data_IF_237784774545
#
_entry.id   IF_237784774545
#
_cell.length_a   1.000
_cell.length_b   1.000
_cell.length_c   1.000
_cell.angle_alpha   90.00
_cell.angle_beta   90.00
_cell.angle_gamma   90.00
#
_symmetry.space_group_name_H-M   'P 1'
#
loop_
_entity.id
_entity.type
_entity.pdbx_description
1 polymer ?
#
# COMPACT_ATOMS: atom_id res chain seq x y z
N UNK A 1 13.81 -13.28 -17.05
CA UNK A 1 13.99 -12.16 -15.31
C UNK A 1 13.43 -11.09 -15.46
N UNK A 2 13.79 -10.13 -15.71
CA UNK A 2 13.70 -8.48 -16.18
C UNK A 2 11.87 -8.62 -16.42
N UNK A 3 11.35 -9.55 -17.59
CA UNK A 3 10.03 -9.37 -18.06
C UNK A 3 8.88 -9.90 -16.42
N UNK A 4 9.26 -11.00 -15.97
CA UNK A 4 8.45 -11.53 -14.64
C UNK A 4 8.19 -9.73 -13.81
N UNK A 5 9.36 -9.57 -13.44
CA UNK A 5 9.53 -8.37 -12.40
C UNK A 5 8.38 -7.19 -13.01
N UNK A 6 9.14 -6.58 -14.04
CA UNK A 6 8.08 -5.55 -14.49
C UNK A 6 6.48 -6.05 -14.80
N UNK A 7 6.36 -7.13 -14.87
CA UNK A 7 5.08 -7.86 -15.20
C UNK A 7 3.68 -7.77 -13.79
N UNK A 8 4.60 -7.66 -12.45
CA UNK A 8 4.30 -7.37 -11.38
C UNK A 8 3.40 -5.73 -11.43
N UNK A 9 4.16 -4.59 -11.99
CA UNK A 9 3.64 -3.34 -12.29
C UNK A 9 2.69 -3.11 -13.32
N UNK A 10 3.07 -3.88 -14.24
CA UNK A 10 1.98 -3.59 -14.91
C UNK A 10 0.99 -4.27 -14.53
N UNK A 11 0.33 -5.49 -13.99
CA UNK A 11 -0.92 -5.60 -13.77
C UNK A 11 -1.53 -4.69 -12.63
N UNK A 12 -0.57 -4.12 -12.08
CA UNK A 12 -1.23 -3.08 -10.77
C UNK A 12 -1.56 -1.34 -11.59
N UNK A 13 -0.79 -1.08 -12.54
CA UNK A 13 -1.31 -0.40 -13.20
C UNK A 13 -2.23 -0.49 -14.56
N UNK A 14 -2.64 -1.92 -14.54
CA UNK A 14 -3.66 -2.42 -15.13
C UNK A 14 -4.91 -2.19 -14.05
N UNK A 15 -4.78 -2.96 -13.18
CA UNK A 15 -5.47 -3.03 -12.01
C UNK A 15 -6.56 -1.74 -11.33
N UNK A 16 -5.53 -0.70 -11.74
CA UNK A 16 -5.93 0.86 -11.75
C UNK A 16 -6.56 1.76 -12.74
N UNK A 17 -6.07 1.30 -13.63
CA UNK A 17 -6.42 2.34 -15.04
C UNK A 17 -8.03 1.58 -15.52
N UNK A 18 -8.62 0.64 -14.97
CA UNK A 18 -10.11 0.23 -15.04
C UNK A 18 -11.50 0.79 -14.09
N UNK A 19 -10.59 1.43 -13.61
CA UNK A 19 -11.46 2.47 -12.34
C UNK A 19 -10.73 4.25 -12.10
N UNK A 20 -12.16 4.99 -12.42
CA UNK A 20 -11.42 6.11 -12.01
C UNK A 20 -11.65 6.44 -10.77
N UNK A 21 -12.16 5.40 -10.11
CA UNK A 21 -11.33 5.57 -8.55
C UNK A 21 -11.08 4.08 -7.98
N UNK A 22 -10.01 3.94 -7.55
CA UNK A 22 -9.69 2.25 -6.78
C UNK A 22 -10.00 2.39 -5.68
N UNK A 23 -10.85 1.43 -5.28
CA UNK A 23 -11.41 1.32 -3.54
C UNK A 23 -10.35 1.34 -2.65
N UNK A 24 -10.26 1.40 -1.51
CA UNK A 24 -9.11 1.02 -0.45
C UNK A 24 -8.88 -0.80 -0.62
N UNK A 25 -9.99 -1.61 -1.11
CA UNK A 25 -10.14 -3.24 -1.11
C UNK A 25 -8.99 -2.90 -2.28
N UNK A 26 -8.72 -2.47 -3.48
CA UNK A 26 -8.45 -2.83 -4.54
C UNK A 26 -6.95 -2.12 -4.25
N UNK A 27 -6.76 -1.03 -3.95
CA UNK A 27 -5.76 -0.46 -3.40
C UNK A 27 -4.56 -1.16 -2.69
N UNK A 28 -5.24 -1.16 -1.26
CA UNK A 28 -4.14 -2.53 -0.23
C UNK A 28 -3.40 -3.38 -0.52
N UNK A 29 -4.31 -4.93 -1.16
CA UNK A 29 -3.41 -5.95 -1.56
C UNK A 29 -2.47 -5.69 -2.87
N UNK A 30 -2.72 -5.00 -4.09
CA UNK A 30 -2.09 -4.68 -4.68
C UNK A 30 -0.29 -3.94 -4.69
N UNK A 31 -0.78 -3.02 -4.03
CA UNK A 31 0.50 -1.77 -3.53
C UNK A 31 1.65 -2.42 -2.31
N UNK A 32 0.50 -3.23 -1.32
CA UNK A 32 1.23 -4.34 -0.26
C UNK A 32 2.06 -4.91 -1.02
N UNK A 33 1.53 -6.00 -1.89
CA UNK A 33 2.27 -7.17 -3.08
C UNK A 33 3.09 -6.17 -3.73
N UNK A 34 3.04 -4.97 -4.57
CA UNK A 34 4.31 -4.30 -5.08
C UNK A 34 5.65 -4.23 -3.60
N UNK A 35 4.91 -3.75 -2.75
CA UNK A 35 6.11 -3.23 -1.91
C UNK A 35 7.04 -4.90 -1.52
N UNK A 36 6.26 -5.64 -1.36
CA UNK A 36 7.26 -7.08 -1.14
C UNK A 36 7.93 -7.35 -2.06
N UNK A 37 7.51 -7.65 -3.03
CA UNK A 37 8.20 -7.93 -4.80
C UNK A 37 9.63 -7.11 -4.65
N UNK A 38 9.52 -6.16 -4.41
CA UNK A 38 10.27 -5.35 -3.98
C UNK A 38 11.57 -5.66 -3.31
N UNK A 39 11.15 -5.63 -2.05
CA UNK A 39 12.02 -6.21 -1.22
C UNK A 39 12.58 -7.75 -1.55
N UNK A 40 11.88 -8.57 -2.00
CA UNK A 40 12.31 -9.55 -2.28
C UNK A 40 13.75 -9.45 -3.75
N UNK A 41 13.32 -9.08 -4.62
CA UNK A 41 13.91 -8.96 -5.54
C UNK A 41 15.04 -7.67 -5.62
N UNK A 42 15.35 -7.58 -4.62
CA UNK A 42 16.56 -6.53 -3.72
C UNK A 42 17.76 -7.13 -3.22
N UNK A 43 16.73 -8.68 -2.80
CA UNK A 43 17.50 -10.04 -2.00
C UNK A 43 18.19 -10.69 -2.90
N UNK A 44 16.93 -11.44 -3.68
CA UNK A 44 17.41 -12.63 -4.60
C UNK A 44 17.85 -12.46 -6.14
N UNK A 45 17.85 -11.15 -6.47
CA UNK A 45 18.27 -10.88 -7.94
C UNK A 45 19.28 -10.91 -8.35
N UNK A 46 19.72 -10.61 -10.32
CA UNK A 46 20.93 -10.45 -10.20
C UNK A 46 20.71 -8.61 -10.27
N UNK A 47 22.18 -8.99 -10.34
CA UNK A 47 22.36 -7.12 -10.04
C UNK A 47 21.95 -5.72 -10.72
N UNK A 48 21.04 -6.41 -12.28
CA UNK A 48 20.85 -5.46 -13.42
C UNK A 48 18.96 -4.80 -12.44
N UNK A 49 18.62 -6.37 -12.05
CA UNK A 49 16.70 -6.12 -11.62
C UNK A 49 17.10 -5.61 -10.08
N UNK A 50 17.88 -5.78 -9.32
CA UNK A 50 18.31 -5.41 -8.24
C UNK A 50 18.41 -3.94 -8.19
N UNK A 51 19.48 -3.45 -8.72
CA UNK A 51 19.28 -1.69 -9.23
C UNK A 51 18.31 -1.12 -9.55
N UNK A 52 17.57 -1.97 -11.22
CA UNK A 52 16.10 -1.33 -10.80
C UNK A 52 14.81 -1.73 -9.73
N UNK A 53 15.16 -2.34 -8.93
CA UNK A 53 14.10 -2.62 -7.75
C UNK A 53 14.43 -1.45 -7.11
N UNK A 54 15.83 -0.86 -6.19
CA UNK A 54 16.09 0.09 -5.63
C UNK A 54 16.01 0.96 -6.10
N UNK A 55 15.88 1.54 -7.31
CA UNK A 55 15.04 3.08 -7.79
C UNK A 55 13.59 3.08 -8.03
N UNK A 56 13.13 2.28 -8.00
CA UNK A 56 11.82 2.32 -7.72
C UNK A 56 11.06 2.06 -6.39
N UNK A 57 11.45 1.37 -5.88
CA UNK A 57 11.51 1.40 -4.31
C UNK A 57 12.11 2.51 -3.59
N UNK A 58 12.72 3.36 -4.20
CA UNK A 58 13.16 4.85 -3.34
C UNK A 58 11.65 5.98 -3.28
N UNK A 59 11.53 5.92 -4.86
CA UNK A 59 10.29 6.11 -5.53
C UNK A 59 9.02 5.75 -4.57
N UNK A 60 8.82 4.50 -4.44
CA UNK A 60 7.49 4.01 -4.02
C UNK A 60 7.80 4.17 -1.89
N UNK A 61 8.58 4.64 -1.62
CA UNK A 61 9.02 4.41 0.38
C UNK A 61 8.41 5.97 0.70
N UNK A 62 8.74 6.96 -0.64
CA UNK A 62 8.68 8.63 -0.47
C UNK A 62 6.86 8.75 -0.34
N UNK A 63 6.04 7.77 -1.09
CA UNK A 63 4.64 7.38 -1.03
C UNK A 63 4.11 6.58 -0.02
N UNK A 64 4.56 5.32 0.52
CA UNK A 64 4.12 4.40 1.07
C UNK A 64 4.43 4.45 2.60
N UNK A 65 5.11 5.31 2.84
CA UNK A 65 5.19 6.69 4.59
C UNK A 65 4.37 7.42 4.75
N UNK A 66 3.87 8.04 3.97
CA UNK A 66 2.44 9.10 3.88
C UNK A 66 0.97 8.74 3.79
N UNK A 67 0.99 7.39 3.44
CA UNK A 67 -0.52 7.24 3.06
C UNK A 67 -0.63 5.31 3.37
N UNK A 68 0.11 4.49 4.10
CA UNK A 68 -0.02 3.25 3.97
C UNK A 68 -1.43 3.36 5.28
N UNK A 69 -0.82 3.80 6.35
CA UNK A 69 -1.54 3.69 7.37
C UNK A 69 -3.59 4.05 7.29
N UNK A 70 -2.95 5.45 6.24
CA UNK A 70 -4.31 5.90 5.73
C UNK A 70 -5.27 4.86 5.13
N UNK A 71 -4.60 4.06 3.88
CA UNK A 71 -5.12 2.90 3.53
C UNK A 71 -5.68 1.87 3.97
N UNK A 72 -4.72 1.54 4.82
CA UNK A 72 -5.25 0.43 5.62
C UNK A 72 -6.00 0.63 6.79
N UNK A 73 -6.06 1.77 6.91
CA UNK A 73 -7.49 2.34 7.90
C UNK A 73 -8.51 1.91 7.14
N UNK A 74 -8.78 2.59 6.16
CA UNK A 74 -9.84 2.98 5.15
C UNK A 74 -9.82 1.03 4.67
N UNK A 75 -9.32 0.72 4.83
CA UNK A 75 -9.77 -1.14 4.17
C UNK A 75 -10.10 -1.85 5.41
N UNK A 76 -9.98 -1.58 6.46
CA UNK A 76 -9.98 -2.21 7.77
C UNK A 76 -11.56 -1.50 8.52
N UNK A 77 -12.14 -0.27 7.97
CA UNK A 77 -13.17 0.20 8.24
C UNK A 77 -13.94 -0.11 6.71
N UNK A 78 -13.84 -0.88 6.01
CA UNK A 78 -14.82 -1.63 4.90
C UNK A 78 -15.18 -2.90 5.93
N UNK A 79 -16.71 -2.98 6.30
CA UNK A 79 -17.30 -3.87 7.09
C UNK A 79 -16.77 -5.77 6.42
N UNK A 80 -16.42 -5.93 5.45
CA UNK A 80 -15.85 -7.31 4.56
C UNK A 80 -14.19 -7.59 5.20
N UNK A 81 -13.65 -6.27 5.40
CA UNK A 81 -12.21 -6.73 5.59
C UNK A 81 -11.86 -6.34 7.64
N UNK A 82 -11.55 -7.95 8.15
CA UNK A 82 -10.83 -7.75 9.08
C UNK A 82 -9.79 -7.12 9.21
N UNK A 83 -9.59 -6.52 10.72
CA UNK A 83 -8.07 -6.02 11.21
C UNK A 83 -7.28 -7.03 10.86
N UNK A 84 -7.38 -8.08 10.96
CA UNK A 84 -6.81 -9.64 10.70
C UNK A 84 -5.95 -9.39 9.18
N UNK A 85 -6.58 -8.47 8.47
CA UNK A 85 -5.83 -8.60 6.89
C UNK A 85 -4.06 -7.67 7.25
N UNK A 86 -5.14 -6.41 7.78
CA UNK A 86 -3.83 -4.92 7.79
C UNK A 86 -2.96 -5.83 8.46
N UNK A 87 -3.48 -6.90 9.78
CA UNK A 87 -1.93 -6.95 10.39
C UNK A 87 -1.60 -8.07 10.05
N UNK A 88 -1.92 -9.08 9.15
CA UNK A 88 -0.65 -9.87 8.33
C UNK A 88 0.28 -9.12 7.01
N UNK A 89 -0.77 -8.11 6.91
CA UNK A 89 -0.22 -7.36 6.12
C UNK A 89 1.41 -6.64 6.26
N UNK A 90 0.90 -6.14 7.50
CA UNK A 90 2.15 -5.08 8.58
C UNK A 90 2.92 -5.84 8.68
N UNK A 91 3.33 -7.36 9.22
CA UNK A 91 3.88 -8.35 9.39
C UNK A 91 5.04 -8.68 8.72
N UNK A 92 4.21 -8.56 7.32
CA UNK A 92 4.97 -9.65 5.93
C UNK A 92 5.77 -8.37 5.86
N UNK A 93 5.86 -6.80 5.87
CA UNK A 93 6.01 -5.49 5.22
C UNK A 93 7.08 -5.38 5.73
N UNK A 94 7.15 -5.48 7.91
CA UNK A 94 8.10 -4.86 8.39
C UNK A 94 8.90 -5.57 9.39
N UNK A 95 8.43 -7.25 8.79
CA UNK A 95 9.51 -8.13 9.59
C UNK A 95 9.69 -7.90 11.40
N UNK A 96 10.96 -7.77 11.33
CA UNK A 96 11.24 -7.39 12.72
C UNK A 96 10.62 -6.02 13.31
N UNK A 97 10.28 -5.21 12.40
CA UNK A 97 9.97 -3.35 12.68
C UNK A 97 8.32 -3.65 12.81
N UNK A 98 7.56 -4.60 12.73
CA UNK A 98 6.30 -5.04 13.05
C UNK A 98 5.59 -4.34 14.17
N UNK A 99 6.18 -5.00 15.33
CA UNK A 99 5.42 -4.30 16.42
C UNK A 99 5.20 -2.71 16.71
N UNK A 100 6.08 -2.16 16.31
CA UNK A 100 6.42 -0.87 16.46
C UNK A 100 4.98 -0.21 15.30
N UNK A 101 5.34 -0.73 13.91
CA UNK A 101 4.89 -0.12 12.80
C UNK A 101 3.18 -0.11 13.14
N UNK A 102 2.71 -1.36 13.65
CA UNK A 102 1.49 -2.07 14.14
C UNK A 102 0.61 -0.90 15.66
N UNK A 103 1.59 -0.81 16.66
CA UNK A 103 1.20 0.18 17.36
C UNK A 103 1.06 1.34 16.26
N UNK A 104 1.75 1.91 16.21
CA UNK A 104 0.94 2.94 15.50
C UNK A 104 0.52 3.30 14.56
N UNK A 105 -0.11 2.39 13.63
CA UNK A 105 -1.32 2.04 13.09
C UNK A 105 -2.81 1.66 14.09
N UNK A 106 -2.27 1.15 15.20
CA UNK A 106 -3.12 0.84 15.59
C UNK A 106 -3.58 2.40 16.74
N UNK A 107 -2.84 3.39 17.03
CA UNK A 107 -2.99 4.27 17.44
C UNK A 107 -3.81 5.84 17.19
N UNK A 108 -3.56 5.25 15.42
CA UNK A 108 -4.24 6.11 14.38
C UNK A 108 -5.62 5.45 14.24
N UNK A 109 -6.27 4.29 13.97
CA UNK A 109 -7.20 3.57 14.27
C UNK A 109 -8.32 3.32 15.28
N UNK A 110 -7.84 3.80 16.17
CA UNK A 110 -8.62 3.05 17.42
C UNK A 110 -9.46 4.27 17.54
N UNK A 111 -8.63 5.97 17.47
CA UNK A 111 -9.55 7.12 17.57
C UNK A 111 -10.57 7.42 16.90
N UNK A 112 -10.63 6.47 15.35
CA UNK A 112 -11.40 6.59 14.25
C UNK A 112 -12.49 5.80 14.60
N UNK A 113 -12.64 4.45 15.41
CA UNK A 113 -13.69 3.82 15.96
C UNK A 113 -14.64 4.28 17.06
N UNK A 114 -14.17 5.47 17.55
CA UNK A 114 -14.64 6.45 18.91
C UNK A 114 -15.63 7.30 17.81
N UNK A 115 -14.73 8.04 16.87
CA UNK A 115 -15.38 9.36 16.42
C UNK A 115 -16.67 8.83 15.11
N UNK A 116 -17.94 8.86 15.06
CA UNK A 116 -19.19 8.88 14.42
C UNK A 116 -19.35 9.67 13.45
N UNK A 117 -20.00 9.38 12.06
CA UNK A 117 -19.66 9.64 10.73
C UNK A 117 -19.13 10.57 9.83
N UNK A 118 -18.60 11.64 10.89
CA UNK A 118 -18.46 12.72 10.16
C UNK A 118 -16.78 12.57 9.91
N UNK A 119 -15.97 11.83 10.06
CA UNK A 119 -14.53 11.47 10.48
C UNK A 119 -14.80 10.52 8.83
N UNK A 120 -15.58 9.76 8.89
CA UNK A 120 -15.50 9.11 7.24
C UNK A 120 -15.52 9.48 6.63
N UNK A 121 -15.93 11.01 6.22
CA UNK A 121 -16.79 12.02 5.01
C UNK A 121 -15.50 12.53 4.55
N UNK A 122 -14.62 13.24 5.63
CA UNK A 122 -13.02 13.86 5.45
C UNK A 122 -11.85 12.71 4.56
N UNK A 123 -12.06 11.48 4.78
CA UNK A 123 -11.62 10.22 4.31
C UNK A 123 -12.11 10.10 2.47
N UNK A 124 -12.93 10.53 2.37
CA UNK A 124 -13.36 10.22 0.43
C UNK A 124 -12.16 11.27 0.28
N UNK A 125 -12.07 12.80 0.89
CA UNK A 125 -10.69 13.80 0.19
C UNK A 125 -9.43 13.00 0.30
N UNK A 126 -9.10 11.83 0.95
CA UNK A 126 -7.92 11.45 0.86
C UNK A 126 -7.94 9.93 -0.35
N UNK A 127 -8.87 9.69 -0.60
CA UNK A 127 -9.40 8.58 -1.48
C UNK A 127 -8.74 9.61 -3.38
N UNK A 128 -8.87 10.83 -3.15
CA UNK A 128 -8.38 11.78 -4.27
C UNK A 128 -7.15 11.79 -4.33
N UNK A 129 -6.28 11.58 -3.23
CA UNK A 129 -4.88 11.77 -3.51
C UNK A 129 -3.92 10.83 -3.70
N UNK A 130 -5.07 9.38 -3.24
CA UNK A 130 -4.34 8.14 -3.79
C UNK A 130 -4.25 8.01 -5.08
N UNK A 131 -5.24 8.38 -5.52
CA UNK A 131 -5.61 8.92 -7.13
C UNK A 131 -4.14 9.53 -7.72
N UNK A 132 -4.52 10.81 -7.09
CA UNK A 132 -2.91 11.63 -7.64
C UNK A 132 -1.97 10.40 -7.80
N UNK A 133 -1.56 10.16 -6.29
CA UNK A 133 -0.28 8.90 -6.50
C UNK A 133 -0.11 8.08 -7.60
N UNK A 134 -1.42 7.32 -7.83
CA UNK A 134 -1.00 6.05 -8.56
C UNK A 134 -0.53 6.94 -10.29
N UNK A 135 -1.65 8.23 -10.52
CA UNK A 135 -0.73 8.87 -11.47
C UNK A 135 0.74 9.40 -11.98
N UNK A 136 1.21 9.22 -10.41
CA UNK A 136 2.59 10.14 -10.20
C UNK A 136 2.98 8.56 -10.57
N UNK A 137 2.79 7.60 -9.99
CA UNK A 137 3.55 6.44 -9.89
C UNK A 137 4.28 5.23 -10.99
N UNK A 138 3.14 5.85 -12.19
CA UNK A 138 3.15 5.04 -13.34
C UNK A 138 2.99 5.71 -14.84
N UNK A 139 3.11 7.37 -14.73
CA UNK A 139 3.20 8.17 -15.36
C UNK A 139 4.29 8.52 -15.53
#
# INVERSE_FOLDING_TARGET
NICVFLKVFYNVTCAFSGFNYPTSKIYFPNVVGVKLVLKEEMEISDASIVNMAKKIFVKFEKYWSKFSNIVAISTVLVPRFKYQYADCAYKRVYGDGYDVELSLFKDKLFPLYSSTPRALRSHLNLLIHLLAMLKALFV
#
